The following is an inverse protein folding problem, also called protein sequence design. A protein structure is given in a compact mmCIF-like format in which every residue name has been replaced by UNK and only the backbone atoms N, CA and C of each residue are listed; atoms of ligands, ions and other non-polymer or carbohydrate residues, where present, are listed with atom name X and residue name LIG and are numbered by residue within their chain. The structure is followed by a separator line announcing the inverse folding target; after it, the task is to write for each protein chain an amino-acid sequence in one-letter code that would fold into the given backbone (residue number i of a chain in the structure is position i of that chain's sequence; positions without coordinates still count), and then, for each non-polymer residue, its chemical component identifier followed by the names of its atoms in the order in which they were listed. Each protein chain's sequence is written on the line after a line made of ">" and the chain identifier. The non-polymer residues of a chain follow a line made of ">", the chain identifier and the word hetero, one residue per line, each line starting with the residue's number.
data_IF_942039351629
#
_entry.id   IF_942039351629
#
_cell.length_a   1.000
_cell.length_b   1.000
_cell.length_c   1.000
_cell.angle_alpha   90.00
_cell.angle_beta   90.00
_cell.angle_gamma   90.00
#
_symmetry.space_group_name_H-M   'P 1'
#
loop_
_entity.id
_entity.type
_entity.pdbx_description
1 polymer ?
#
# COMPACT_ATOMS: atom_id res chain seq x y z
N UNK A 1 -17.25 -34.12 8.52
CA UNK A 1 -18.52 -34.83 7.78
C UNK A 1 -18.51 -33.30 6.99
N UNK A 2 -18.64 -33.31 5.28
CA UNK A 2 -18.14 -32.17 4.57
C UNK A 2 -19.39 -31.37 4.51
N UNK A 3 -20.35 -31.73 5.08
CA UNK A 3 -21.52 -30.54 5.20
C UNK A 3 -21.28 -29.82 5.98
N UNK A 4 -20.90 -30.14 7.14
CA UNK A 4 -20.71 -28.91 8.30
C UNK A 4 -19.38 -28.14 8.56
N UNK A 5 -17.93 -28.91 7.04
CA UNK A 5 -17.13 -28.21 7.07
C UNK A 5 -17.46 -26.97 5.92
N UNK A 6 -18.95 -27.38 5.13
CA UNK A 6 -18.99 -26.23 4.02
C UNK A 6 -19.78 -25.15 4.87
N UNK A 7 -20.85 -25.37 5.65
CA UNK A 7 -21.85 -24.12 6.53
C UNK A 7 -20.32 -23.73 7.20
N UNK A 8 -19.49 -24.32 7.33
CA UNK A 8 -18.44 -23.27 8.42
C UNK A 8 -17.88 -22.16 7.32
N UNK A 9 -17.55 -22.89 6.00
CA UNK A 9 -16.67 -22.30 4.93
C UNK A 9 -17.72 -20.52 4.34
N UNK A 10 -18.91 -21.29 4.21
CA UNK A 10 -19.81 -20.33 4.11
C UNK A 10 -19.74 -19.09 4.95
N UNK A 11 -19.59 -19.24 6.39
CA UNK A 11 -20.27 -18.47 6.86
C UNK A 11 -18.88 -17.40 7.60
N UNK A 12 -17.91 -18.38 7.32
CA UNK A 12 -16.34 -17.29 7.02
C UNK A 12 -16.01 -16.62 5.81
N UNK A 13 -16.86 -16.78 4.90
CA UNK A 13 -16.18 -16.34 3.34
C UNK A 13 -14.84 -17.08 3.23
N UNK A 14 -14.77 -18.49 3.58
CA UNK A 14 -13.57 -18.95 3.29
C UNK A 14 -12.96 -19.08 1.72
N UNK A 15 -11.82 -18.95 1.33
CA UNK A 15 -11.54 -18.29 -0.43
C UNK A 15 -12.08 -19.83 -0.83
N UNK A 16 -12.51 -19.71 -2.01
CA UNK A 16 -12.93 -21.02 -2.77
C UNK A 16 -11.51 -22.48 -3.16
N UNK A 17 -10.01 -21.75 -3.23
CA UNK A 17 -9.43 -23.16 -3.47
C UNK A 17 -8.76 -23.80 -2.00
N UNK A 18 -9.11 -23.08 -0.90
CA UNK A 18 -9.01 -23.51 0.07
C UNK A 18 -10.28 -24.54 0.79
N UNK A 19 -11.69 -24.13 0.35
CA UNK A 19 -12.58 -25.34 0.47
C UNK A 19 -12.45 -26.33 -0.47
N UNK A 20 -12.10 -25.82 -1.88
CA UNK A 20 -12.07 -27.27 -2.97
C UNK A 20 -10.87 -28.25 -2.39
N UNK A 21 -9.51 -27.53 -1.71
CA UNK A 21 -8.75 -28.84 -1.15
C UNK A 21 -8.65 -29.47 -0.12
N UNK A 22 -9.61 -29.24 1.06
CA UNK A 22 -9.92 -29.65 2.37
C UNK A 22 -10.98 -30.82 1.67
N UNK A 23 -11.69 -30.26 1.08
CA UNK A 23 -12.87 -31.60 0.77
C UNK A 23 -12.40 -32.62 -0.19
N UNK A 24 -11.58 -32.27 -1.35
CA UNK A 24 -11.32 -32.95 -1.81
C UNK A 24 -10.54 -34.59 -0.59
N UNK A 25 -9.95 -33.86 0.47
CA UNK A 25 -9.13 -34.91 1.02
C UNK A 25 -10.05 -35.35 2.58
N UNK A 26 -11.44 -34.66 2.37
CA UNK A 26 -12.22 -35.55 2.80
C UNK A 26 -13.01 -36.51 2.29
N UNK A 27 -13.19 -36.89 1.29
CA UNK A 27 -14.34 -37.71 0.09
C UNK A 27 -13.12 -39.20 0.31
N UNK A 28 -14.00 -39.60 -0.13
CA UNK A 28 -12.91 -41.47 0.47
C UNK A 28 -12.49 -41.56 -1.32
N UNK A 29 -11.39 -41.75 -1.08
CA UNK A 29 -10.92 -42.61 -2.81
C UNK A 29 -11.58 -43.58 -3.20
N UNK A 30 -12.28 -43.08 -4.45
CA UNK A 30 -12.57 -44.27 -5.92
C UNK A 30 -13.66 -45.32 -5.59
N UNK A 31 -13.56 -46.14 -4.39
CA UNK A 31 -14.35 -47.47 -4.23
C UNK A 31 -15.19 -47.13 -3.54
N UNK A 32 -15.75 -46.35 -2.86
CA UNK A 32 -16.46 -46.10 -2.28
C UNK A 32 -18.10 -45.18 -3.01
N UNK A 33 -19.64 -45.98 -2.83
CA UNK A 33 -20.29 -45.53 -3.48
C UNK A 33 -20.83 -44.16 -2.81
N UNK A 34 -20.07 -42.68 -2.90
CA UNK A 34 -20.53 -41.13 -2.50
C UNK A 34 -21.27 -41.10 -3.78
N UNK A 35 -21.91 -39.84 -3.51
CA UNK A 35 -22.49 -39.15 -4.37
C UNK A 35 -21.89 -38.21 -5.41
N UNK A 36 -21.10 -38.00 -4.85
CA UNK A 36 -19.74 -36.75 -5.08
C UNK A 36 -18.11 -37.60 -4.74
N UNK A 37 -17.95 -37.46 -6.24
CA UNK A 37 -16.35 -37.82 -6.12
C UNK A 37 -15.38 -37.20 -6.31
N UNK A 38 -14.12 -37.19 -6.47
CA UNK A 38 -12.66 -36.04 -6.70
C UNK A 38 -13.14 -35.59 -7.88
N UNK A 39 -13.28 -36.69 -8.90
CA UNK A 39 -13.37 -36.27 -10.46
C UNK A 39 -14.75 -34.78 -9.90
N UNK A 40 -15.91 -35.13 -9.65
CA UNK A 40 -17.04 -34.16 -10.17
C UNK A 40 -16.25 -33.03 -9.03
N UNK A 41 -15.15 -33.05 -8.27
CA UNK A 41 -15.27 -31.74 -7.24
C UNK A 41 -14.65 -30.85 -7.87
N UNK A 42 -13.14 -31.78 -8.61
CA UNK A 42 -12.12 -31.20 -9.88
C UNK A 42 -13.01 -30.21 -11.13
N UNK A 43 -14.29 -30.51 -11.53
CA UNK A 43 -14.98 -29.91 -11.93
C UNK A 43 -15.51 -28.16 -11.76
N UNK A 44 -15.57 -28.21 -10.52
CA UNK A 44 -15.93 -27.24 -9.97
C UNK A 44 -15.18 -25.85 -9.96
N UNK A 45 -15.38 -25.02 -10.16
CA UNK A 45 -14.76 -23.52 -10.55
C UNK A 45 -15.01 -22.37 -9.89
N UNK A 46 -16.14 -22.38 -8.28
CA UNK A 46 -16.44 -21.74 -7.63
C UNK A 46 -16.88 -22.45 -6.46
N UNK A 47 -16.94 -21.91 -5.41
CA UNK A 47 -17.92 -21.85 -3.97
C UNK A 47 -19.24 -22.47 -4.52
N UNK A 48 -19.78 -21.16 -5.20
CA UNK A 48 -21.43 -21.82 -5.41
C UNK A 48 -21.79 -23.10 -6.63
N UNK A 49 -20.74 -23.70 -7.07
CA UNK A 49 -20.39 -24.91 -7.71
C UNK A 49 -20.38 -26.10 -6.58
N UNK A 50 -19.65 -25.81 -5.54
CA UNK A 50 -18.68 -26.64 -4.63
C UNK A 50 -20.35 -26.85 -3.72
N UNK A 51 -21.11 -25.58 -3.69
CA UNK A 51 -22.13 -26.01 -2.61
C UNK A 51 -23.34 -26.68 -3.28
N UNK A 52 -23.20 -26.14 -4.54
CA UNK A 52 -24.42 -27.12 -5.40
C UNK A 52 -24.40 -28.68 -5.61
N UNK A 53 -23.21 -28.87 -5.46
CA UNK A 53 -22.99 -30.75 -5.05
C UNK A 53 -23.36 -30.93 -4.28
N UNK A 54 -23.64 -30.34 -3.37
CA UNK A 54 -23.82 -31.14 -1.83
C UNK A 54 -25.07 -30.92 -1.37
N UNK A 55 -26.01 -30.01 -2.37
CA UNK A 55 -27.51 -29.49 -2.05
C UNK A 55 -27.64 -28.42 -1.31
N UNK A 56 -26.62 -27.72 -0.77
CA UNK A 56 -26.43 -26.62 -0.09
C UNK A 56 -26.23 -25.16 -0.66
N UNK A 57 -27.22 -25.11 -1.94
CA UNK A 57 -26.91 -23.74 -2.47
C UNK A 57 -27.71 -22.90 -2.03
N UNK A 58 -28.72 -22.75 -1.41
CA UNK A 58 -29.79 -22.14 -0.64
C UNK A 58 -29.45 -21.61 0.40
N UNK A 59 -28.43 -22.54 1.56
CA UNK A 59 -27.59 -22.31 2.17
C UNK A 59 -27.04 -20.64 2.09
N UNK A 60 -26.13 -21.25 0.76
CA UNK A 60 -25.17 -20.45 0.01
C UNK A 60 -25.23 -18.97 0.31
N UNK A 61 -26.44 -19.23 -0.38
CA UNK A 61 -27.16 -17.84 -1.25
C UNK A 61 -27.72 -16.67 -0.04
N UNK A 62 -28.15 -17.49 1.13
CA UNK A 62 -28.48 -16.69 2.54
C UNK A 62 -27.78 -15.90 2.79
N UNK A 63 -26.17 -16.94 3.41
CA UNK A 63 -25.27 -16.42 3.94
C UNK A 63 -24.80 -15.06 2.88
N UNK A 64 -24.56 -15.49 1.45
CA UNK A 64 -24.02 -14.49 0.64
C UNK A 64 -24.87 -13.34 0.83
N UNK A 65 -26.12 -13.04 0.62
CA UNK A 65 -27.02 -11.96 0.72
C UNK A 65 -27.07 -11.15 1.95
N UNK A 66 -26.74 -11.98 3.25
CA UNK A 66 -26.52 -11.49 3.89
C UNK A 66 -25.69 -10.61 4.08
N UNK A 67 -23.75 -10.55 3.92
CA UNK A 67 -22.69 -10.13 3.59
C UNK A 67 -22.50 -9.05 2.56
N UNK A 68 -23.81 -9.10 1.64
CA UNK A 68 -24.03 -7.88 0.72
C UNK A 68 -24.64 -7.25 1.27
N UNK A 69 -25.78 -7.25 2.22
CA UNK A 69 -26.65 -6.63 2.85
C UNK A 69 -26.00 -5.92 3.60
N UNK A 70 -24.93 -6.20 4.51
CA UNK A 70 -23.63 -6.13 5.53
C UNK A 70 -22.62 -5.01 4.94
N UNK A 71 -22.37 -5.17 3.39
CA UNK A 71 -21.81 -4.75 2.92
C UNK A 71 -22.25 -3.30 2.31
N UNK A 72 -23.53 -3.34 2.09
CA UNK A 72 -24.28 -1.78 1.32
C UNK A 72 -24.82 -0.87 2.80
N UNK A 73 -24.80 -1.70 4.12
CA UNK A 73 -25.63 -0.94 5.09
C UNK A 73 -24.08 -0.34 5.70
N UNK A 74 -22.49 -0.89 5.75
CA UNK A 74 -21.57 -0.34 5.87
C UNK A 74 -21.23 0.51 4.60
N UNK A 75 -21.50 0.79 3.57
CA UNK A 75 -21.10 1.71 2.40
C UNK A 75 -22.23 2.70 2.42
N UNK A 76 -22.86 3.00 3.42
CA UNK A 76 -24.19 3.79 3.63
C UNK A 76 -23.59 4.64 4.60
N UNK A 77 -22.92 4.00 5.89
CA UNK A 77 -22.50 4.59 6.60
C UNK A 77 -20.57 5.37 6.79
N UNK A 78 -19.81 4.83 5.50
CA UNK A 78 -18.50 5.21 5.57
C UNK A 78 -19.12 7.18 5.03
N UNK A 79 -18.47 8.06 5.86
CA UNK A 79 -18.75 9.20 5.14
C UNK A 79 -17.76 9.68 4.18
N UNK A 80 -18.64 10.22 3.16
CA UNK A 80 -18.09 10.85 1.95
C UNK A 80 -17.17 11.52 2.47
N UNK A 81 -15.60 10.96 1.63
CA UNK A 81 -14.52 11.68 2.38
C UNK A 81 -14.69 13.40 1.62
N UNK A 82 -15.07 13.72 2.00
CA UNK A 82 -15.05 15.35 1.70
C UNK A 82 -13.91 15.87 2.17
N UNK A 83 -12.91 15.65 1.50
CA UNK A 83 -11.40 16.93 1.79
C UNK A 83 -11.77 18.23 2.78
N UNK A 84 -11.39 18.52 3.61
CA UNK A 84 -11.38 19.29 4.72
C UNK A 84 -11.24 20.82 4.05
N UNK A 85 -10.52 20.64 3.16
CA UNK A 85 -10.15 21.88 2.13
C UNK A 85 -10.34 21.23 1.10
N UNK A 86 -10.85 21.92 -0.20
CA UNK A 86 -11.03 22.37 -1.44
C UNK A 86 -9.94 22.98 -1.46
N UNK A 87 -8.11 22.44 -2.22
CA UNK A 87 -7.35 23.26 -2.64
C UNK A 87 -7.98 24.12 -3.76
N UNK A 88 -7.57 25.53 -3.63
CA UNK A 88 -7.81 26.24 -4.55
C UNK A 88 -6.75 26.03 -5.99
N UNK A 89 -6.30 25.64 -6.90
CA UNK A 89 -5.70 25.13 -7.74
C UNK A 89 -5.28 26.41 -8.51
N UNK A 90 -5.97 27.37 -8.64
CA UNK A 90 -6.38 28.07 -9.82
C UNK A 90 -4.67 28.98 -9.83
N UNK A 91 -3.92 28.83 -8.60
CA UNK A 91 -2.02 29.25 -8.89
C UNK A 91 -1.56 28.27 -9.78
N UNK A 92 -1.84 27.02 -9.88
CA UNK A 92 -1.08 25.98 -10.72
C UNK A 92 -1.36 26.23 -12.08
N UNK A 93 -0.04 27.40 -12.61
CA UNK A 93 -0.65 27.86 -14.09
C UNK A 93 0.13 26.47 -14.93
N UNK A 94 0.61 25.44 -14.55
CA UNK A 94 1.36 24.49 -15.39
C UNK A 94 1.34 23.01 -14.41
N UNK A 95 0.92 21.78 -14.56
CA UNK A 95 0.80 21.18 -13.51
C UNK A 95 1.96 19.98 -13.81
N UNK A 96 2.47 19.96 -15.11
CA UNK A 96 3.87 19.54 -15.50
C UNK A 96 5.00 19.96 -14.50
N UNK A 97 4.74 21.17 -13.85
CA UNK A 97 5.96 21.86 -13.88
C UNK A 97 5.84 22.32 -12.06
N UNK A 98 4.91 21.59 -11.67
CA UNK A 98 4.21 22.05 -10.35
C UNK A 98 4.93 20.64 -9.23
N UNK A 99 5.51 21.04 -8.13
CA UNK A 99 5.67 19.84 -7.00
C UNK A 99 5.01 19.72 -5.88
N UNK A 100 4.32 18.66 -6.00
CA UNK A 100 2.99 18.61 -4.83
C UNK A 100 3.46 18.56 -3.26
N UNK A 101 4.46 18.21 -3.03
CA UNK A 101 5.33 17.94 -2.10
C UNK A 101 5.70 19.23 -1.33
N UNK A 102 6.24 19.84 -2.55
CA UNK A 102 7.17 21.09 -1.79
C UNK A 102 6.02 22.30 -2.10
N UNK A 103 5.26 21.93 -2.91
CA UNK A 103 4.00 23.47 -2.89
C UNK A 103 4.35 24.55 -3.93
N UNK A 104 5.16 23.98 -5.06
CA UNK A 104 6.15 25.22 -5.60
C UNK A 104 6.25 24.96 -7.03
N UNK A 105 5.99 25.52 -7.78
CA UNK A 105 5.19 25.79 -9.31
C UNK A 105 7.12 26.39 -10.01
N UNK A 106 7.85 25.49 -10.85
CA UNK A 106 9.08 25.48 -11.18
C UNK A 106 8.53 26.20 -12.69
N UNK A 107 9.74 26.10 -13.87
CA UNK A 107 9.31 26.92 -14.61
C UNK A 107 9.87 26.31 -15.65
N UNK A 108 10.69 25.29 -15.65
CA UNK A 108 10.46 24.02 -16.88
C UNK A 108 10.93 22.67 -16.15
N UNK A 109 10.89 21.47 -17.17
CA UNK A 109 11.09 20.51 -17.01
C UNK A 109 12.66 20.02 -16.12
N UNK A 110 13.37 20.89 -16.59
CA UNK A 110 15.01 20.62 -16.69
C UNK A 110 15.15 20.94 -14.84
N UNK A 111 14.39 21.96 -14.51
CA UNK A 111 14.14 22.41 -12.78
C UNK A 111 13.16 21.52 -11.94
N UNK A 112 12.35 21.18 -12.71
CA UNK A 112 11.47 19.72 -11.80
C UNK A 112 12.50 18.39 -11.43
N UNK A 113 13.45 17.94 -12.65
CA UNK A 113 14.09 17.26 -12.88
C UNK A 113 14.89 17.36 -11.43
N UNK A 114 15.71 18.76 -11.72
CA UNK A 114 16.74 18.94 -10.58
C UNK A 114 16.57 19.33 -9.11
N UNK A 115 15.11 19.75 -9.20
CA UNK A 115 14.53 19.90 -7.61
C UNK A 115 14.02 18.72 -7.22
N UNK A 116 13.35 17.15 -7.83
CA UNK A 116 12.97 15.86 -7.56
C UNK A 116 14.44 15.38 -7.06
N UNK A 117 15.52 15.14 -7.08
CA UNK A 117 16.98 15.17 -7.04
C UNK A 117 17.46 15.61 -6.31
N UNK A 118 17.02 16.84 -5.83
CA UNK A 118 17.61 18.08 -4.65
C UNK A 118 17.42 17.25 -3.18
N UNK A 119 18.16 17.87 -2.54
CA UNK A 119 18.19 16.79 -0.94
C UNK A 119 16.89 17.65 -0.32
N UNK A 120 16.76 18.61 -0.87
CA UNK A 120 15.51 19.30 0.30
C UNK A 120 14.30 18.78 -0.16
N UNK A 121 13.71 18.10 -1.28
CA UNK A 121 13.08 17.29 -2.03
C UNK A 121 12.77 16.34 -1.21
N UNK A 122 13.91 15.70 -1.11
CA UNK A 122 13.85 14.34 -0.34
C UNK A 122 13.81 13.94 0.91
N UNK A 123 14.19 15.21 1.34
CA UNK A 123 13.71 15.32 2.76
C UNK A 123 12.33 15.23 3.54
N UNK A 124 12.09 16.27 2.25
CA UNK A 124 10.91 16.43 2.95
C UNK A 124 9.70 15.30 2.65
N UNK A 125 9.77 14.64 1.53
CA UNK A 125 9.00 13.75 1.22
C UNK A 125 9.33 12.43 2.09
N UNK A 126 11.13 11.89 2.89
CA UNK A 126 11.10 11.74 3.76
C UNK A 126 9.96 11.56 5.19
N UNK A 127 10.24 13.03 5.59
CA UNK A 127 9.19 13.10 6.60
C UNK A 127 7.96 13.26 6.35
N UNK A 128 7.24 13.39 5.13
CA UNK A 128 5.70 13.73 4.83
C UNK A 128 5.32 11.71 4.88
N UNK A 129 6.38 10.77 4.88
CA UNK A 129 6.05 9.19 4.90
C UNK A 129 5.93 8.80 6.18
N UNK A 130 7.21 9.73 6.64
CA UNK A 130 7.30 9.10 8.30
C UNK A 130 5.72 9.54 8.81
N UNK A 131 5.57 11.00 8.98
CA UNK A 131 4.43 11.31 9.47
C UNK A 131 2.63 10.99 9.02
N UNK A 132 2.76 10.20 7.98
CA UNK A 132 2.03 9.49 7.30
C UNK A 132 1.37 8.18 8.42
N UNK A 133 3.03 6.94 8.33
CA UNK A 133 2.76 5.88 9.08
C UNK A 133 2.56 6.28 10.53
N UNK A 134 3.23 7.44 11.49
CA UNK A 134 2.62 7.48 12.66
C UNK A 134 1.35 8.02 12.57
N UNK A 135 0.47 8.94 12.26
CA UNK A 135 -0.81 8.93 12.06
C UNK A 135 -1.98 7.51 11.50
N UNK A 136 -1.35 6.50 10.85
CA UNK A 136 -1.88 5.64 10.81
C UNK A 136 -1.75 4.41 12.38
N UNK A 137 -0.68 5.10 12.94
CA UNK A 137 -0.46 4.52 14.33
C UNK A 137 -1.29 4.75 15.48
N UNK A 138 -1.58 5.83 15.73
CA UNK A 138 -2.60 6.54 16.34
C UNK A 138 -1.83 7.33 17.84
N UNK A 139 -0.69 8.13 16.81
CA UNK A 139 0.22 8.75 18.11
C UNK A 139 0.12 10.14 18.03
N UNK A 140 -0.29 10.44 18.55
CA UNK A 140 -0.71 12.03 18.84
C UNK A 140 0.44 12.98 18.69
N UNK A 141 0.42 13.61 17.25
CA UNK A 141 1.76 14.22 17.02
C UNK A 141 1.38 15.88 17.38
N UNK A 142 0.89 16.10 18.04
CA UNK A 142 0.42 17.65 18.14
C UNK A 142 1.07 18.85 18.69
N UNK A 143 2.03 18.39 19.32
CA UNK A 143 3.33 19.49 19.52
C UNK A 143 4.69 19.54 18.38
N UNK A 144 4.98 19.41 17.38
CA UNK A 144 5.76 19.20 16.60
C UNK A 144 5.80 20.93 15.43
N UNK A 145 5.15 21.11 15.28
CA UNK A 145 4.41 22.26 14.33
C UNK A 145 5.26 23.99 14.38
N UNK A 146 6.21 24.26 15.47
CA UNK A 146 6.29 25.41 16.54
C UNK A 146 8.28 25.57 16.25
N UNK A 147 8.81 24.85 15.38
CA UNK A 147 9.83 24.57 15.58
C UNK A 147 11.19 24.64 13.86
N UNK A 148 10.24 25.59 13.34
CA UNK A 148 11.09 25.95 11.75
C UNK A 148 10.64 27.47 10.87
N UNK A 149 10.87 28.45 12.05
CA UNK A 149 11.23 30.01 12.11
C UNK A 149 12.26 29.94 12.24
N UNK A 150 13.39 29.39 12.20
CA UNK A 150 14.95 30.13 12.15
C UNK A 150 15.56 30.77 10.85
N UNK A 151 15.99 31.68 10.32
CA UNK A 151 16.71 32.38 9.28
C UNK A 151 16.77 32.28 8.13
N UNK A 152 15.93 32.98 7.04
CA UNK A 152 17.00 34.71 6.35
C UNK A 152 18.09 34.97 7.07
N UNK A 153 19.26 34.54 6.42
CA UNK A 153 20.36 36.14 6.22
C UNK A 153 21.09 35.04 4.92
N UNK A 154 21.19 36.24 4.10
CA UNK A 154 21.95 36.24 3.55
C UNK A 154 23.51 36.55 3.74
N UNK A 155 24.19 35.69 3.03
CA UNK A 155 25.81 36.52 2.72
C UNK A 155 26.51 35.81 1.64
N UNK A 156 26.99 36.50 0.40
CA UNK A 156 27.97 36.72 -0.54
C UNK A 156 29.25 35.73 -0.11
N UNK A 157 29.83 34.72 -0.90
CA UNK A 157 30.95 34.62 -0.70
C UNK A 157 31.37 33.61 -2.27
N UNK A 158 31.68 33.93 -3.05
CA UNK A 158 32.91 34.16 -3.89
C UNK A 158 33.59 32.93 -3.90
N UNK A 159 34.19 31.66 -4.63
CA UNK A 159 35.34 31.35 -4.19
C UNK A 159 36.43 31.53 -5.32
N UNK A 160 37.20 32.28 -4.77
CA UNK A 160 38.57 32.70 -5.98
C UNK A 160 39.42 31.28 -5.89
N UNK A 161 40.17 30.01 -6.82
CA UNK A 161 40.79 28.93 -6.71
C UNK A 161 41.54 29.04 -5.74
N UNK A 162 41.79 27.78 -5.41
CA UNK A 162 43.12 27.21 -4.07
C UNK A 162 43.98 26.93 -4.86
N UNK A 163 45.41 27.34 -4.66
CA UNK A 163 46.78 27.44 -5.19
C UNK A 163 47.16 25.38 -4.49
N UNK A 164 47.64 24.68 -5.74
CA UNK A 164 48.07 23.33 -5.55
C UNK A 164 49.12 22.77 -4.96
N UNK A 165 49.17 22.19 -3.65
CA UNK A 165 50.26 21.81 -2.81
C UNK A 165 51.11 20.21 -3.30
N UNK A 166 52.12 20.31 -3.64
CA UNK A 166 53.26 19.58 -3.77
C UNK A 166 53.59 18.81 -2.46
N UNK A 167 53.48 17.51 -2.68
CA UNK A 167 53.66 16.57 -1.18
C UNK A 167 55.05 15.62 -1.73
N UNK A 168 56.06 16.52 -1.34
CA UNK A 168 57.59 15.30 -1.03
C UNK A 168 57.75 14.16 -0.12
N UNK A 169 57.64 13.47 -0.22
CA UNK A 169 57.67 11.98 0.70
C UNK A 169 59.47 11.42 0.97
N UNK A 170 59.99 11.31 2.30
CA UNK A 170 61.40 10.73 2.34
C UNK A 170 60.91 9.51 2.86
N UNK A 171 61.60 8.35 2.77
CA UNK A 171 62.02 7.69 3.42
C UNK A 171 62.41 7.08 4.62
N UNK A 172 62.77 5.73 4.18
CA UNK A 172 63.83 4.61 4.70
C UNK A 172 63.77 3.68 4.31
N UNK A 173 65.26 3.28 3.48
CA UNK A 173 65.83 1.85 3.88
C UNK A 173 65.62 0.73 4.41
N UNK A 174 66.35 -0.11 3.49
CA UNK A 174 67.38 -1.19 3.93
C UNK A 174 67.40 -2.39 2.97
N UNK A 175 68.73 -2.47 2.51
CA UNK A 175 69.63 -3.93 2.00
C UNK A 175 69.16 -5.15 1.52
N UNK A 176 69.52 -5.84 1.14
CA UNK A 176 70.41 -6.53 0.45
C UNK A 176 70.76 -6.50 -1.35
#
# INVERSE_FOLDING_TARGET
>A
NVEAYLKVAADTDNAYQNTKYNISRMLPSKDVASTVDVATIAEAKSNADMFALFGLTDYYQSVQAGFQSKAAAAALRLPVYVPDRAYDDAHIKNRAFFCDPCGVQLLSAQDVAGHEKGKRHKNKVRTMASQAMAALSGMDTTNFSKSAAINDKDENDHPVPKRVKHTTAGTNDDQV
#
